data_IF_495854419215
#
_entry.id   IF_495854419215
#
_cell.length_a   1.000
_cell.length_b   1.000
_cell.length_c   1.000
_cell.angle_alpha   90.00
_cell.angle_beta   90.00
_cell.angle_gamma   90.00
#
_symmetry.space_group_name_H-M   'P 1'
#
loop_
_entity.id
_entity.type
_entity.pdbx_description
1 polymer ?
#
# COMPACT_ATOMS: atom_id res chain seq x y z
N UNK A 1 13.27 -5.42 13.07
CA UNK A 1 13.04 -4.89 11.59
C UNK A 1 12.74 -5.88 10.48
N UNK A 2 11.87 -6.17 10.15
CA UNK A 2 11.53 -6.81 8.75
C UNK A 2 11.41 -5.80 7.65
N UNK A 3 12.18 -6.24 6.58
CA UNK A 3 12.02 -5.30 5.32
C UNK A 3 11.41 -5.83 4.05
N UNK A 4 10.13 -5.83 3.91
CA UNK A 4 9.41 -6.04 2.46
C UNK A 4 10.03 -5.86 1.07
N UNK A 5 10.69 -6.87 0.47
CA UNK A 5 11.36 -6.82 -1.18
C UNK A 5 10.20 -7.14 -2.13
N UNK A 6 9.89 -6.56 -2.92
CA UNK A 6 8.78 -6.86 -4.31
C UNK A 6 9.62 -8.16 -4.76
N UNK A 7 8.72 -8.99 -5.26
CA UNK A 7 9.47 -10.35 -5.84
C UNK A 7 9.14 -10.06 -7.55
N UNK A 8 9.94 -10.36 -8.23
CA UNK A 8 10.23 -9.70 -9.54
C UNK A 8 8.89 -10.70 -10.34
N UNK A 9 8.30 -9.93 -11.67
CA UNK A 9 7.11 -10.52 -12.02
C UNK A 9 7.53 -11.69 -13.09
N UNK A 10 6.55 -12.85 -13.24
CA UNK A 10 6.65 -13.36 -14.49
C UNK A 10 5.54 -13.06 -15.52
N UNK A 11 5.64 -12.84 -16.63
CA UNK A 11 4.93 -11.90 -17.92
C UNK A 11 3.25 -12.36 -18.22
N UNK A 12 2.79 -13.49 -17.39
CA UNK A 12 1.58 -14.13 -17.57
C UNK A 12 0.43 -13.29 -16.83
N UNK A 13 1.01 -12.51 -15.74
CA UNK A 13 0.03 -12.57 -14.46
C UNK A 13 0.15 -10.71 -14.15
N UNK A 14 0.25 -9.60 -14.86
CA UNK A 14 0.03 -8.50 -14.48
C UNK A 14 -0.91 -8.17 -14.02
N UNK A 15 -1.42 -8.42 -12.38
CA UNK A 15 -1.97 -7.75 -11.41
C UNK A 15 -1.82 -6.00 -11.76
N UNK A 16 -3.06 -5.47 -10.93
CA UNK A 16 -3.07 -3.99 -12.20
C UNK A 16 -2.28 -3.13 -11.17
N UNK A 17 -2.32 -3.26 -9.89
CA UNK A 17 -1.39 -2.96 -8.83
C UNK A 17 -0.54 -3.09 -8.20
N UNK A 18 0.41 -2.28 -8.11
CA UNK A 18 1.59 -3.08 -7.17
C UNK A 18 2.48 -2.31 -6.65
N UNK A 19 3.51 -2.28 -5.07
CA UNK A 19 4.22 -1.37 -4.58
C UNK A 19 4.91 -0.84 -5.64
N UNK A 20 5.18 0.53 -6.08
CA UNK A 20 6.13 1.29 -6.41
C UNK A 20 7.47 0.78 -5.47
N UNK A 21 8.19 0.36 -6.68
CA UNK A 21 10.06 0.21 -6.25
C UNK A 21 10.55 1.44 -5.53
N UNK A 22 9.62 2.64 -5.45
CA UNK A 22 10.67 3.62 -4.60
C UNK A 22 9.42 3.55 -3.22
N UNK A 23 8.84 3.08 -3.13
CA UNK A 23 7.53 2.97 -1.79
C UNK A 23 8.72 2.77 -0.37
N UNK A 24 8.74 3.74 0.51
CA UNK A 24 9.01 2.65 1.75
C UNK A 24 8.31 2.72 2.58
N UNK A 25 8.32 1.78 3.52
CA UNK A 25 7.29 0.97 5.06
C UNK A 25 8.04 1.37 6.12
N UNK A 26 7.93 1.97 7.12
CA UNK A 26 8.18 2.49 8.44
C UNK A 26 7.24 1.73 9.17
N UNK A 27 7.62 0.79 10.03
CA UNK A 27 6.56 0.44 11.00
C UNK A 27 7.50 0.97 12.31
N UNK A 28 6.41 1.63 13.30
CA UNK A 28 7.33 2.19 14.77
C UNK A 28 6.19 1.61 15.61
N UNK A 29 6.35 1.47 16.85
CA UNK A 29 5.49 1.48 17.91
C UNK A 29 4.09 1.84 17.91
N UNK A 30 4.11 3.16 17.55
CA UNK A 30 3.10 3.84 17.38
C UNK A 30 2.51 4.48 15.76
N UNK A 31 3.07 4.25 14.50
CA UNK A 31 1.92 4.38 13.66
C UNK A 31 3.45 3.87 12.38
N UNK A 32 2.76 4.04 11.57
CA UNK A 32 3.11 2.78 10.21
C UNK A 32 3.75 4.43 9.44
N UNK A 33 4.60 4.72 8.78
CA UNK A 33 5.50 5.84 7.91
C UNK A 33 5.37 4.98 6.77
N UNK A 34 4.74 5.73 5.66
CA UNK A 34 4.63 5.63 4.36
C UNK A 34 5.32 6.87 3.26
N UNK A 35 6.32 6.37 2.70
CA UNK A 35 7.21 7.35 1.44
C UNK A 35 7.56 6.84 0.78
N UNK A 36 8.12 7.91 -0.30
CA UNK A 36 9.00 7.08 -1.61
C UNK A 36 10.35 8.02 -1.36
N UNK A 37 11.01 7.28 -2.12
CA UNK A 37 12.43 7.52 -1.70
C UNK A 37 12.51 8.74 -2.46
N UNK A 38 11.88 9.05 -3.73
CA UNK A 38 11.87 10.41 -4.50
C UNK A 38 10.87 10.92 -4.45
N UNK A 39 10.51 11.08 -3.68
CA UNK A 39 8.97 12.11 -3.05
C UNK A 39 9.36 12.73 -1.83
N UNK A 40 9.18 14.01 -1.41
CA UNK A 40 9.29 14.37 0.21
C UNK A 40 8.10 14.36 0.77
N UNK A 41 7.26 13.70 0.55
CA UNK A 41 5.73 13.56 0.73
C UNK A 41 5.69 12.00 1.50
N UNK A 42 5.85 12.04 2.95
CA UNK A 42 5.19 10.87 3.68
C UNK A 42 4.37 10.55 4.46
N UNK A 43 3.35 9.49 4.55
CA UNK A 43 2.00 9.82 5.17
C UNK A 43 1.99 8.95 6.63
N UNK A 44 1.54 9.39 7.31
CA UNK A 44 2.11 8.43 8.54
C UNK A 44 0.51 7.93 8.90
N UNK A 45 0.45 6.61 9.57
CA UNK A 45 -1.06 6.15 10.00
C UNK A 45 -0.68 5.52 11.29
N UNK A 46 -1.73 6.21 12.34
CA UNK A 46 -1.17 5.79 13.98
C UNK A 46 -1.49 4.18 14.45
N UNK A 47 -1.57 3.92 15.50
CA UNK A 47 -2.52 2.75 15.84
C UNK A 47 -4.46 2.97 15.64
N UNK A 48 -4.86 2.01 15.35
CA UNK A 48 -4.48 1.02 14.41
C UNK A 48 -4.33 1.11 13.27
N UNK A 49 -3.25 0.21 13.10
CA UNK A 49 -2.76 0.21 11.44
C UNK A 49 -2.57 -1.33 10.80
N UNK A 50 -3.00 -2.25 11.61
CA UNK A 50 -2.59 -3.55 11.15
C UNK A 50 -3.54 -3.98 9.71
N UNK A 51 -4.67 -3.27 9.28
CA UNK A 51 -5.00 -3.56 8.14
C UNK A 51 -4.25 -2.93 6.82
N UNK A 52 -3.61 -1.83 6.81
CA UNK A 52 -2.41 -1.39 5.78
C UNK A 52 -1.34 -1.82 6.18
N UNK A 53 -0.72 -2.81 7.00
CA UNK A 53 0.52 -3.99 7.11
C UNK A 53 -0.22 -5.11 5.61
N UNK A 54 -1.49 -5.56 6.20
CA UNK A 54 -2.21 -6.62 5.05
C UNK A 54 -2.24 -5.86 3.80
N UNK A 55 -2.38 -5.01 3.18
CA UNK A 55 -2.75 -4.35 2.81
C UNK A 55 -1.47 -4.10 2.16
N UNK A 56 0.12 -3.23 2.28
CA UNK A 56 0.95 -3.75 1.54
C UNK A 56 1.59 -4.65 1.37
N UNK A 57 1.36 -5.66 2.09
CA UNK A 57 1.66 -7.58 2.39
C UNK A 57 1.27 -7.54 0.62
N UNK A 58 0.00 -7.38 0.30
CA UNK A 58 -0.75 -7.91 -0.47
C UNK A 58 -0.26 -7.45 -1.93
N UNK A 59 -0.17 -6.29 -2.04
CA UNK A 59 -0.07 -5.15 -3.18
C UNK A 59 1.74 -5.41 -3.43
N UNK A 60 2.47 -5.92 -2.36
CA UNK A 60 3.86 -6.44 -2.83
C UNK A 60 3.86 -8.01 -3.90
N UNK A 61 2.49 -8.36 -3.41
CA UNK A 61 1.94 -9.44 -4.43
C UNK A 61 1.77 -9.27 -5.54
N UNK A 62 1.27 -8.26 -5.56
CA UNK A 62 0.14 -7.59 -6.80
C UNK A 62 -1.24 -7.51 -6.53
N UNK A 63 -2.15 -6.31 -6.68
CA UNK A 63 -3.62 -6.70 -6.72
C UNK A 63 -4.23 -6.15 -7.93
N UNK A 64 -5.71 -6.86 -8.35
CA UNK A 64 -6.34 -6.44 -9.28
C UNK A 64 -7.32 -5.48 -8.26
N UNK A 65 -8.01 -4.25 -9.10
CA UNK A 65 -9.17 -3.18 -8.91
C UNK A 65 -9.98 -4.18 -7.87
N UNK A 66 -10.78 -5.28 -7.67
CA UNK A 66 -11.75 -5.80 -7.91
C UNK A 66 -11.09 -6.34 -6.19
N UNK A 67 -9.74 -6.83 -6.13
CA UNK A 67 -9.41 -7.50 -5.25
C UNK A 67 -8.85 -6.45 -3.88
N UNK A 68 -7.97 -5.19 -4.41
CA UNK A 68 -8.36 -3.86 -3.67
C UNK A 68 -9.92 -2.99 -3.60
N UNK A 69 -10.51 -3.26 -4.02
CA UNK A 69 -11.76 -2.60 -3.92
C UNK A 69 -12.71 -3.34 -2.60
N UNK A 70 -12.38 -4.90 -2.72
CA UNK A 70 -12.69 -6.04 -1.54
C UNK A 70 -12.37 -6.05 -0.35
N UNK A 71 -10.86 -5.51 -0.23
CA UNK A 71 -10.08 -5.32 1.08
C UNK A 71 -10.62 -4.35 1.74
N UNK A 72 -10.84 -2.94 0.58
CA UNK A 72 -11.27 -1.87 1.27
C UNK A 72 -12.56 -1.92 1.88
N UNK A 73 -13.56 -2.28 1.26
CA UNK A 73 -14.84 -2.79 1.58
C UNK A 73 -14.86 -3.17 2.79
N UNK A 74 -13.87 -4.14 3.18
CA UNK A 74 -14.23 -5.41 4.43
C UNK A 74 -13.36 -4.67 5.65
N UNK A 75 -12.10 -4.66 5.52
CA UNK A 75 -11.18 -3.57 6.51
C UNK A 75 -11.17 -1.94 6.84
N UNK A 76 -11.48 -1.15 5.65
CA UNK A 76 -11.45 0.49 5.87
C UNK A 76 -12.52 1.23 6.03
N UNK A 77 -13.18 1.44 6.95
CA UNK A 77 -14.06 1.82 7.44
C UNK A 77 -13.89 3.58 7.21
N UNK A 78 -13.44 4.65 7.72
CA UNK A 78 -12.88 5.35 8.31
C UNK A 78 -12.58 6.52 7.25
N UNK A 79 -12.31 5.71 5.93
CA UNK A 79 -11.88 6.51 4.57
C UNK A 79 -13.41 6.23 3.61
N UNK A 80 -12.99 7.53 2.46
CA UNK A 80 -13.92 7.33 1.39
C UNK A 80 -13.13 6.32 0.28
N UNK A 81 -13.85 5.50 -0.55
CA UNK A 81 -12.84 4.73 -1.54
C UNK A 81 -11.94 5.71 -2.46
N UNK A 82 -12.87 6.79 -2.77
CA UNK A 82 -12.34 7.88 -3.23
C UNK A 82 -10.91 8.30 -2.77
N UNK A 83 -11.10 8.67 -1.52
CA UNK A 83 -10.28 9.21 -0.80
C UNK A 83 -9.11 8.24 -0.59
N UNK A 84 -8.95 7.09 -0.52
CA UNK A 84 -8.25 5.91 -0.15
C UNK A 84 -7.61 5.76 -1.55
N UNK A 85 -8.00 5.61 -3.01
CA UNK A 85 -7.95 4.90 -3.79
C UNK A 85 -6.75 6.40 -4.82
N UNK A 86 -7.58 7.68 -4.43
CA UNK A 86 -6.56 8.84 -5.02
C UNK A 86 -4.99 8.94 -4.25
N UNK A 87 -5.41 8.66 -2.80
CA UNK A 87 -4.05 8.12 -2.07
C UNK A 87 -2.91 7.76 -2.28
N UNK A 88 -3.44 6.18 -2.88
CA UNK A 88 -2.70 5.58 -3.41
C UNK A 88 -1.97 5.32 -4.39
N UNK A 89 -3.34 6.82 -5.51
CA UNK A 89 -2.33 6.93 -6.87
C UNK A 89 -1.36 8.07 -7.33
N UNK A 90 -2.16 8.80 -6.40
CA UNK A 90 -1.36 10.25 -6.30
C UNK A 90 -0.63 10.26 -5.04
N UNK A 91 -0.41 9.87 -4.16
CA UNK A 91 0.49 9.20 -3.43
C UNK A 91 1.54 8.39 -4.20
N UNK A 92 1.17 7.85 -5.05
CA UNK A 92 2.37 7.27 -5.81
C UNK A 92 2.77 5.92 -5.04
N UNK A 93 1.94 5.36 -4.26
CA UNK A 93 2.30 4.11 -3.22
C UNK A 93 2.30 3.07 -4.39
N UNK A 94 1.23 2.96 -5.33
CA UNK A 94 1.29 2.24 -6.27
C UNK A 94 1.42 2.59 -7.33
N UNK A 95 2.04 1.52 -8.40
CA UNK A 95 2.06 1.63 -9.65
C UNK A 95 1.36 0.66 -10.71
#
# INVERSE_FOLDING_TARGET
MGYLKQHCFTVDNVKEFFLSPYTYIVNTEQALYIGREDDRREFCIEKPYDCYEELFHSLSEGMDVTELKAFFDAKISDETWEEFYEWLIVGGIVE
#
